data_IF_435771588653
#
_entry.id   IF_435771588653
#
_cell.length_a   1.000
_cell.length_b   1.000
_cell.length_c   1.000
_cell.angle_alpha   90.00
_cell.angle_beta   90.00
_cell.angle_gamma   90.00
#
_symmetry.space_group_name_H-M   'P 1'
#
loop_
_entity.id
_entity.type
_entity.pdbx_description
1 polymer ?
#
# COMPACT_ATOMS: atom_id res chain seq x y z
N UNK A 1 -13.77 22.84 3.30
CA UNK A 1 -13.34 21.17 2.82
C UNK A 1 -14.51 20.32 2.52
N UNK A 2 -14.83 20.00 0.97
CA UNK A 2 -16.14 19.24 1.02
C UNK A 2 -15.61 17.56 1.31
N UNK A 3 -14.72 17.19 1.17
CA UNK A 3 -14.53 15.84 1.08
C UNK A 3 -12.90 15.25 0.73
N UNK A 4 -12.62 14.27 0.91
CA UNK A 4 -11.10 14.28 0.18
C UNK A 4 -11.09 13.53 -0.96
N UNK A 5 -9.94 12.71 -1.91
CA UNK A 5 -9.75 12.25 -2.70
C UNK A 5 -10.83 10.84 -2.93
N UNK A 6 -10.71 10.01 -1.58
CA UNK A 6 -11.83 8.92 -1.50
C UNK A 6 -10.96 7.67 -1.67
N UNK A 7 -9.49 7.55 -1.16
CA UNK A 7 -8.78 6.32 -0.95
C UNK A 7 -9.18 5.82 0.31
N UNK A 8 -9.59 6.25 1.60
CA UNK A 8 -10.28 5.75 2.68
C UNK A 8 -11.48 4.80 2.53
N UNK A 9 -12.07 5.27 1.21
CA UNK A 9 -13.47 4.18 0.44
C UNK A 9 -12.81 3.12 -0.45
N UNK A 10 -11.70 3.56 -0.85
CA UNK A 10 -11.34 2.41 -1.93
C UNK A 10 -10.92 1.11 -1.25
N UNK A 11 -10.21 1.07 0.38
CA UNK A 11 -9.42 0.58 1.08
C UNK A 11 -10.24 -0.20 2.15
N UNK A 12 -11.60 0.31 2.31
CA UNK A 12 -12.57 -0.39 3.08
C UNK A 12 -13.42 -1.00 2.11
N UNK A 13 -13.52 -0.40 0.89
CA UNK A 13 -14.59 -1.40 0.11
C UNK A 13 -13.58 -2.36 -0.76
N UNK A 14 -12.67 -2.29 -0.92
CA UNK A 14 -11.69 -3.48 -1.23
C UNK A 14 -11.71 -4.47 -0.53
N UNK A 15 -11.18 -3.96 1.22
CA UNK A 15 -11.86 -5.42 2.19
C UNK A 15 -12.97 -5.98 2.18
N UNK A 16 -14.55 -6.07 1.70
CA UNK A 16 -15.10 -6.67 1.21
C UNK A 16 -14.65 -7.64 0.34
N UNK A 17 -14.15 -7.84 -1.15
CA UNK A 17 -13.60 -8.82 -1.39
C UNK A 17 -12.24 -10.08 -0.71
N UNK A 18 -12.13 -10.08 0.72
CA UNK A 18 -11.20 -10.68 1.15
C UNK A 18 -11.88 -11.07 2.25
N UNK A 19 -11.66 -12.76 2.56
CA UNK A 19 -12.02 -13.21 4.00
C UNK A 19 -11.48 -12.85 4.48
N UNK A 20 -12.20 -12.27 5.66
CA UNK A 20 -11.48 -11.85 7.39
C UNK A 20 -11.06 -12.92 8.03
N UNK A 21 -12.00 -14.22 7.82
CA UNK A 21 -11.44 -15.39 8.55
C UNK A 21 -10.44 -16.58 8.43
N UNK A 22 -10.12 -15.81 7.41
CA UNK A 22 -8.76 -17.18 6.96
C UNK A 22 -7.41 -16.21 6.63
N UNK A 23 -7.38 -14.87 7.51
CA UNK A 23 -6.37 -14.00 7.38
C UNK A 23 -5.17 -14.97 7.93
N UNK A 24 -5.44 -15.80 9.09
CA UNK A 24 -4.24 -16.65 9.69
C UNK A 24 -3.86 -17.83 8.74
N UNK A 25 -4.72 -18.15 7.75
CA UNK A 25 -4.38 -19.03 7.01
C UNK A 25 -3.02 -18.55 5.60
N UNK A 26 -3.35 -17.25 5.58
CA UNK A 26 -2.51 -16.42 4.45
C UNK A 26 -1.43 -16.28 4.49
N UNK A 27 -1.61 -15.70 6.33
CA UNK A 27 -0.04 -15.74 6.70
C UNK A 27 0.64 -16.72 6.99
N UNK A 28 0.43 -17.93 7.59
CA UNK A 28 1.13 -19.02 7.36
C UNK A 28 1.14 -19.99 6.06
N UNK A 29 0.97 -19.55 5.24
CA UNK A 29 1.27 -19.74 3.80
C UNK A 29 2.48 -18.30 3.70
N UNK A 30 2.11 -17.36 3.45
CA UNK A 30 2.91 -16.23 3.29
C UNK A 30 4.28 -16.84 4.08
N UNK A 31 4.52 -17.52 5.44
CA UNK A 31 5.82 -17.15 6.30
C UNK A 31 6.09 -18.59 5.62
N UNK A 32 5.48 -19.81 5.55
CA UNK A 32 5.67 -20.82 5.04
C UNK A 32 7.33 -20.97 3.81
N UNK A 33 5.98 -20.25 2.54
CA UNK A 33 6.65 -19.73 1.46
C UNK A 33 8.30 -19.13 1.25
N UNK A 34 7.41 -17.79 2.00
CA UNK A 34 9.08 -16.82 1.64
C UNK A 34 9.77 -17.07 3.06
N UNK A 35 9.85 -18.07 4.15
CA UNK A 35 10.92 -17.57 5.24
C UNK A 35 9.94 -16.46 6.46
N UNK A 36 9.54 -15.66 5.72
CA UNK A 36 8.97 -14.64 6.82
C UNK A 36 7.95 -14.73 7.79
N UNK A 37 8.36 -14.01 9.01
CA UNK A 37 7.36 -13.63 10.28
C UNK A 37 6.07 -13.52 9.78
N UNK A 38 5.85 -12.58 8.84
CA UNK A 38 4.59 -11.81 8.56
C UNK A 38 3.81 -10.43 9.74
N UNK A 39 4.48 -10.18 10.46
CA UNK A 39 4.53 -8.71 11.56
C UNK A 39 4.79 -7.57 10.64
N UNK A 40 3.59 -7.18 10.27
CA UNK A 40 2.99 -6.05 9.23
C UNK A 40 3.56 -4.71 10.69
N UNK A 41 2.50 -4.80 11.69
CA UNK A 41 2.93 -3.60 12.90
C UNK A 41 4.39 -3.47 13.18
N UNK A 42 5.41 -4.29 12.81
CA UNK A 42 6.92 -4.19 13.15
C UNK A 42 7.45 -3.72 11.68
N UNK A 43 7.30 -3.81 10.71
CA UNK A 43 7.60 -4.13 9.41
C UNK A 43 7.80 -2.51 8.85
N UNK A 44 6.36 -1.48 9.44
CA UNK A 44 6.19 -0.10 9.37
C UNK A 44 6.91 0.37 9.61
N UNK A 45 7.25 0.44 10.99
CA UNK A 45 8.51 1.33 11.52
C UNK A 45 9.98 0.95 11.21
N UNK A 46 10.45 -0.17 10.58
CA UNK A 46 11.63 -0.29 10.17
C UNK A 46 11.66 -0.22 8.47
N UNK A 47 10.89 0.10 7.65
CA UNK A 47 10.75 0.78 6.90
C UNK A 47 10.53 2.18 6.76
N UNK A 48 9.88 2.93 6.98
CA UNK A 48 10.00 4.43 7.84
C UNK A 48 11.35 4.76 8.01
N UNK A 49 12.08 3.82 9.35
CA UNK A 49 13.40 4.32 9.68
C UNK A 49 14.44 4.06 8.34
N UNK A 50 14.19 2.95 8.09
CA UNK A 50 15.40 2.98 6.35
C UNK A 50 14.93 3.95 5.56
N UNK A 51 13.61 4.44 4.90
CA UNK A 51 13.71 5.37 4.26
C UNK A 51 14.13 7.09 4.71
N UNK A 52 14.34 7.02 6.09
CA UNK A 52 14.87 8.46 6.85
C UNK A 52 16.21 8.22 6.47
N UNK A 53 16.69 7.31 6.85
CA UNK A 53 18.06 7.13 6.58
C UNK A 53 18.70 7.20 5.29
N UNK A 54 18.32 6.41 4.16
CA UNK A 54 18.08 6.75 2.56
C UNK A 54 18.32 8.20 2.38
N UNK A 55 16.84 8.60 2.41
CA UNK A 55 16.48 9.88 1.64
C UNK A 55 16.16 10.85 2.57
N UNK A 56 16.08 11.13 3.41
CA UNK A 56 15.68 11.65 4.76
C UNK A 56 16.67 12.29 5.26
N UNK A 57 17.98 11.79 5.10
CA UNK A 57 19.15 12.79 6.06
C UNK A 57 19.24 14.33 6.38
N UNK A 58 19.05 14.73 5.52
CA UNK A 58 19.59 16.48 5.73
C UNK A 58 18.30 17.35 6.22
N UNK A 59 16.71 16.67 6.23
CA UNK A 59 15.72 16.97 6.65
C UNK A 59 15.90 16.18 8.10
N UNK A 60 16.15 15.37 8.63
CA UNK A 60 16.59 14.85 9.48
C UNK A 60 17.82 15.78 10.53
N UNK A 61 19.02 16.08 9.92
CA UNK A 61 19.97 16.71 10.60
C UNK A 61 19.15 18.37 10.66
N UNK A 62 18.46 19.29 9.50
CA UNK A 62 17.62 20.14 10.01
C UNK A 62 16.86 20.35 10.97
N UNK A 63 16.09 19.34 11.56
CA UNK A 63 15.15 19.28 12.25
C UNK A 63 16.10 18.96 13.68
N UNK A 64 16.99 17.79 13.75
CA UNK A 64 17.86 18.07 14.96
C UNK A 64 18.15 19.62 15.64
N UNK A 65 18.97 20.52 14.26
CA UNK A 65 19.49 21.87 14.46
C UNK A 65 18.47 22.60 15.10
N UNK A 66 17.15 23.05 14.60
CA UNK A 66 15.91 23.46 14.95
C UNK A 66 15.79 23.27 16.68
N UNK A 67 15.48 21.76 16.79
CA UNK A 67 15.57 21.38 18.29
C UNK A 67 16.72 21.72 19.19
N UNK A 68 17.85 21.52 18.92
CA UNK A 68 18.91 22.04 19.79
C UNK A 68 18.94 23.70 20.05
N UNK A 69 18.59 24.64 18.73
CA UNK A 69 17.88 25.85 19.10
C UNK A 69 17.03 25.97 19.83
N UNK A 70 15.94 25.09 20.65
CA UNK A 70 15.34 25.53 21.15
C UNK A 70 15.76 24.65 22.46
N UNK A 71 16.07 23.75 22.50
CA UNK A 71 16.83 23.64 23.96
C UNK A 71 17.63 24.70 24.43
N UNK A 72 18.46 25.56 24.02
CA UNK A 72 19.18 25.91 24.37
C UNK A 72 18.72 28.11 25.56
N UNK A 73 17.46 27.58 24.83
CA UNK A 73 16.90 29.32 24.66
C UNK A 73 15.36 29.37 26.39
N UNK A 74 15.28 27.11 25.96
CA UNK A 74 14.52 26.89 27.40
C UNK A 74 15.03 26.69 28.52
N UNK A 75 14.78 27.36 29.69
CA UNK A 75 15.09 26.87 30.63
C UNK A 75 14.42 26.21 31.39
N UNK A 76 15.03 25.15 32.17
CA UNK A 76 14.35 24.06 33.00
C UNK A 76 14.66 22.37 32.67
N UNK A 77 14.64 22.39 31.67
CA UNK A 77 15.67 20.74 31.11
C UNK A 77 16.88 20.62 31.11
N UNK A 78 17.74 19.43 31.39
CA UNK A 78 18.75 19.09 31.02
C UNK A 78 19.00 19.21 29.64
N UNK A 79 19.84 19.64 28.70
CA UNK A 79 19.86 20.00 27.49
C UNK A 79 20.33 18.33 26.98
N UNK A 80 19.53 17.68 26.09
CA UNK A 80 19.76 16.90 25.45
C UNK A 80 21.03 16.46 24.44
N UNK A 81 21.74 15.49 24.06
CA UNK A 81 22.70 15.48 23.56
C UNK A 81 22.18 15.55 22.03
N UNK A 82 23.11 15.77 20.58
CA UNK A 82 22.61 15.68 19.46
C UNK A 82 22.56 14.13 18.91
N UNK A 83 22.69 13.04 19.39
CA UNK A 83 22.40 12.01 19.19
C UNK A 83 21.11 11.45 19.52
N UNK A 84 21.22 11.42 21.06
CA UNK A 84 20.10 11.60 21.62
C UNK A 84 18.39 12.49 20.53
N UNK A 85 18.75 13.06 20.18
CA UNK A 85 17.67 14.16 19.56
C UNK A 85 17.53 13.18 18.39
N UNK A 86 18.85 13.25 17.58
CA UNK A 86 18.20 12.44 16.32
C UNK A 86 17.53 10.81 16.21
N UNK A 87 18.09 10.24 17.61
CA UNK A 87 17.23 9.09 17.35
C UNK A 87 15.88 9.20 17.85
N UNK A 88 15.56 10.17 18.81
CA UNK A 88 14.15 10.28 19.72
C UNK A 88 13.10 10.59 18.45
N UNK A 89 14.23 12.01 17.71
CA UNK A 89 13.44 12.08 16.46
C UNK A 89 12.85 11.26 15.32
N UNK A 90 13.88 10.37 14.92
CA UNK A 90 13.52 9.25 14.01
C UNK A 90 12.58 8.35 14.74
N UNK A 91 12.59 7.94 16.25
CA UNK A 91 11.92 7.00 16.90
C UNK A 91 10.40 7.78 16.29
N UNK A 92 10.04 9.32 17.52
CA UNK A 92 8.58 9.22 17.42
C UNK A 92 8.39 9.50 15.56
N UNK A 93 9.21 10.35 15.17
CA UNK A 93 8.66 9.79 13.07
C UNK A 93 8.05 8.46 12.68
N UNK A 94 8.91 7.59 13.26
CA UNK A 94 8.01 6.13 12.55
C UNK A 94 6.95 5.55 13.39
N UNK A 95 6.67 6.00 14.26
CA UNK A 95 5.72 5.73 15.12
C UNK A 95 4.99 6.14 15.52
N UNK A 96 4.98 7.22 14.74
CA UNK A 96 3.82 8.17 14.02
C UNK A 96 2.64 7.31 13.12
N UNK A 97 1.38 7.16 13.63
CA UNK A 97 0.44 6.18 12.85
C UNK A 97 -0.41 6.92 11.71
N UNK A 98 -0.25 8.36 11.67
CA UNK A 98 -0.97 9.04 10.69
C UNK A 98 0.47 9.62 9.74
N UNK A 99 0.34 10.03 9.01
CA UNK A 99 0.67 11.13 7.62
C UNK A 99 1.29 12.05 7.96
N UNK A 100 0.46 12.61 9.35
CA UNK A 100 0.99 13.90 10.29
C UNK A 100 -0.05 14.58 10.99
N UNK A 101 0.22 15.36 11.89
CA UNK A 101 -1.03 16.15 12.64
C UNK A 101 -1.08 17.45 12.15
N UNK A 102 -1.50 18.20 12.88
CA UNK A 102 -1.81 19.45 12.33
C UNK A 102 -1.72 20.38 13.83
N UNK A 103 -0.82 20.67 14.26
CA UNK A 103 -0.67 21.80 15.09
C UNK A 103 -0.20 22.97 14.65
N UNK A 104 -1.07 24.28 15.29
CA UNK A 104 -0.81 25.48 14.62
C UNK A 104 -0.47 26.31 15.65
N UNK A 105 0.38 26.96 15.72
CA UNK A 105 1.16 27.59 17.24
C UNK A 105 0.42 26.87 18.39
N UNK A 106 -0.26 27.26 19.43
CA UNK A 106 -1.33 26.28 20.77
C UNK A 106 -1.94 25.60 20.09
N UNK A 107 -2.94 25.67 18.91
CA UNK A 107 -3.90 25.21 19.04
C UNK A 107 -3.65 23.45 18.00
N UNK A 108 -3.86 22.68 19.04
CA UNK A 108 -3.69 21.38 19.11
C UNK A 108 -5.86 20.41 19.39
N UNK A 109 -5.43 19.81 18.47
CA UNK A 109 -7.10 18.84 18.35
C UNK A 109 -6.82 17.85 20.05
N UNK A 110 -7.73 17.64 20.66
CA UNK A 110 -8.02 16.33 21.43
C UNK A 110 -6.88 15.17 20.65
N UNK A 111 -7.75 14.96 19.77
CA UNK A 111 -7.42 13.90 18.48
C UNK A 111 -5.78 13.94 18.37
N UNK A 112 -5.12 14.58 17.54
CA UNK A 112 -3.85 14.82 17.45
C UNK A 112 -3.10 15.00 18.61
N UNK A 113 -3.56 15.46 19.78
CA UNK A 113 -2.89 15.43 21.36
C UNK A 113 -2.86 13.95 21.82
N UNK A 114 -3.85 13.50 21.80
CA UNK A 114 -3.90 11.46 21.58
C UNK A 114 -2.94 11.04 20.84
N UNK A 115 -3.11 11.07 19.76
CA UNK A 115 -1.79 10.37 18.46
C UNK A 115 -0.48 10.68 19.04
N UNK A 116 -0.71 11.75 19.10
CA UNK A 116 0.73 12.32 19.83
C UNK A 116 1.79 11.73 21.35
N UNK A 117 0.80 11.60 22.06
CA UNK A 117 1.04 11.13 23.39
C UNK A 117 1.04 9.38 23.32
N UNK A 118 0.28 8.59 22.11
CA UNK A 118 0.68 7.44 22.01
C UNK A 118 1.97 7.31 21.13
N UNK A 119 2.76 7.89 20.45
CA UNK A 119 3.83 7.67 19.47
C UNK A 119 4.76 8.07 20.00
N UNK A 120 4.72 9.00 21.13
CA UNK A 120 5.37 9.19 22.25
C UNK A 120 6.12 8.23 23.55
N UNK A 121 4.92 7.49 24.10
CA UNK A 121 5.12 6.45 24.33
C UNK A 121 4.98 4.89 23.39
N UNK A 122 4.58 4.68 22.38
CA UNK A 122 5.88 3.62 21.89
C UNK A 122 7.01 3.94 21.77
N UNK A 123 7.64 5.25 21.14
CA UNK A 123 9.03 5.73 20.55
C UNK A 123 9.70 5.93 22.40
N UNK A 124 9.53 6.20 23.51
CA UNK A 124 10.20 6.02 24.28
C UNK A 124 9.84 4.21 24.75
N UNK A 125 8.97 3.85 24.98
CA UNK A 125 9.22 2.07 24.80
C UNK A 125 10.15 1.53 24.28
N UNK A 126 9.81 1.40 22.77
CA UNK A 126 11.09 1.31 21.81
C UNK A 126 12.16 0.98 22.02
N UNK A 127 12.56 2.37 21.95
CA UNK A 127 13.98 2.99 22.16
C UNK A 127 14.33 4.01 23.40
N UNK A 128 14.71 3.30 24.38
CA UNK A 128 14.86 4.05 25.80
C UNK A 128 16.46 4.42 25.78
N UNK A 129 17.07 3.87 25.13
CA UNK A 129 18.62 4.42 24.90
C UNK A 129 18.73 6.06 23.78
N UNK A 130 17.27 6.61 23.66
CA UNK A 130 17.36 8.00 22.92
C UNK A 130 17.53 9.40 24.07
N UNK A 131 17.65 8.69 25.21
CA UNK A 131 17.80 10.07 26.35
C UNK A 131 16.24 10.84 26.45
N UNK A 132 15.77 10.40 27.58
CA UNK A 132 14.93 10.52 28.60
C UNK A 132 13.99 12.11 28.19
N UNK A 133 15.55 12.93 28.29
CA UNK A 133 15.63 14.65 27.99
C UNK A 133 15.29 15.06 26.59
N UNK A 134 15.69 14.08 25.36
CA UNK A 134 15.16 14.35 24.42
C UNK A 134 13.85 14.63 23.90
N UNK A 135 13.34 13.37 24.43
CA UNK A 135 11.92 12.76 24.33
C UNK A 135 11.30 13.96 25.15
N UNK A 136 11.61 14.51 26.27
CA UNK A 136 10.73 15.66 27.22
C UNK A 136 10.83 16.94 26.52
N UNK A 137 11.87 17.29 26.07
CA UNK A 137 11.85 18.54 24.85
C UNK A 137 10.91 18.14 23.73
N UNK A 138 11.18 17.23 22.66
CA UNK A 138 10.06 17.34 21.96
C UNK A 138 8.20 17.00 22.11
N UNK A 139 8.12 16.31 23.57
CA UNK A 139 6.64 16.04 23.99
C UNK A 139 6.22 17.73 24.43
N UNK A 140 7.28 18.31 24.64
CA UNK A 140 6.91 19.78 25.62
C UNK A 140 6.58 20.82 24.37
N UNK A 141 7.43 20.68 23.24
CA UNK A 141 6.74 21.19 21.85
C UNK A 141 5.93 21.43 21.15
N UNK A 142 5.72 19.54 21.14
CA UNK A 142 4.08 19.21 20.37
C UNK A 142 2.75 19.09 21.22
N UNK A 143 2.95 19.21 22.86
CA UNK A 143 1.83 19.00 23.46
C UNK A 143 1.39 20.38 24.20
N UNK A 144 2.79 20.96 24.58
CA UNK A 144 2.72 22.47 25.54
C UNK A 144 3.11 23.86 25.16
N UNK A 145 3.80 23.13 23.86
CA UNK A 145 4.61 24.44 23.58
C UNK A 145 3.43 25.75 23.02
N UNK A 146 3.62 26.84 23.36
CA UNK A 146 3.12 27.86 22.89
C UNK A 146 3.37 28.99 21.23
N UNK A 147 2.55 29.64 21.13
CA UNK A 147 2.87 29.96 19.82
C UNK A 147 4.04 30.27 19.36
N UNK A 148 5.23 30.50 20.34
CA UNK A 148 6.79 31.12 19.85
C UNK A 148 7.75 29.82 20.33
N UNK A 149 7.34 29.22 20.99
CA UNK A 149 8.17 27.79 21.63
C UNK A 149 7.96 26.58 20.60
N UNK A 150 9.08 26.61 19.98
CA UNK A 150 9.43 25.02 18.93
C UNK A 150 8.47 25.18 17.96
N UNK A 151 7.95 26.05 17.78
CA UNK A 151 6.96 26.63 16.39
C UNK A 151 6.86 26.20 14.83
N UNK A 152 8.61 26.39 14.81
CA UNK A 152 9.33 26.08 13.33
C UNK A 152 9.11 24.96 13.72
N UNK A 153 9.97 24.29 14.39
CA UNK A 153 10.56 22.54 14.40
C UNK A 153 9.21 21.86 14.27
N UNK A 154 8.12 21.87 15.11
CA UNK A 154 6.89 21.27 14.79
C UNK A 154 5.57 21.41 13.25
N UNK A 155 6.22 22.78 12.81
CA UNK A 155 6.03 23.35 11.56
C UNK A 155 6.61 22.29 10.22
N UNK A 156 7.71 21.81 10.39
CA UNK A 156 8.81 21.30 9.81
C UNK A 156 8.61 19.93 9.74
N UNK A 157 8.59 19.40 11.31
CA UNK A 157 8.51 17.57 11.08
C UNK A 157 7.05 17.27 10.97
N UNK A 158 6.26 18.26 10.76
CA UNK A 158 4.60 17.96 10.46
C UNK A 158 4.66 17.69 9.19
N UNK A 159 5.58 18.71 8.47
CA UNK A 159 5.81 18.49 7.10
C UNK A 159 6.89 17.18 6.46
N UNK A 160 7.95 17.11 7.14
CA UNK A 160 8.85 15.93 6.90
C UNK A 160 8.03 14.33 7.32
N UNK A 161 7.36 14.15 8.25
CA UNK A 161 6.31 13.06 8.33
C UNK A 161 5.79 12.53 7.44
N UNK A 162 4.85 13.20 6.62
CA UNK A 162 4.19 13.03 5.26
C UNK A 162 4.81 11.88 4.35
N UNK A 163 6.19 12.95 3.58
CA UNK A 163 6.90 12.21 2.91
C UNK A 163 7.80 11.03 3.30
N UNK A 164 8.03 10.69 4.86
CA UNK A 164 7.98 9.64 5.49
C UNK A 164 7.49 8.81 5.47
N UNK A 165 6.42 9.18 5.62
CA UNK A 165 5.06 7.89 5.73
C UNK A 165 4.83 7.17 4.38
N UNK A 166 4.65 8.03 3.16
CA UNK A 166 4.57 7.76 1.72
C UNK A 166 5.60 6.87 1.49
N UNK A 167 6.75 7.09 1.66
CA UNK A 167 8.43 6.44 0.85
C UNK A 167 7.88 5.06 1.93
N UNK A 168 8.14 5.09 3.17
CA UNK A 168 8.56 4.27 3.66
C UNK A 168 6.91 3.05 3.92
N UNK A 169 6.17 3.73 4.03
CA UNK A 169 4.94 2.29 4.08
C UNK A 169 4.48 2.36 2.36
N UNK A 170 3.96 3.38 1.90
CA UNK A 170 3.06 2.69 0.39
C UNK A 170 4.16 2.41 -0.66
N UNK A 171 5.65 3.18 -0.72
CA UNK A 171 6.73 3.09 -1.62
C UNK A 171 7.81 1.90 -1.14
N UNK A 172 7.31 1.42 0.43
CA UNK A 172 8.36 0.32 0.45
C UNK A 172 7.64 -0.84 1.26
N UNK A 173 7.10 -0.61 2.42
CA UNK A 173 6.51 -1.27 3.01
C UNK A 173 5.92 -2.43 2.29
N UNK A 174 4.50 -1.56 1.22
CA UNK A 174 3.76 -2.28 0.53
C UNK A 174 4.35 -2.91 -0.43
N UNK A 175 5.74 -3.16 -0.68
CA UNK A 175 6.52 -4.25 -1.89
C UNK A 175 7.11 -5.03 -1.12
N UNK A 176 7.43 -5.17 0.40
CA UNK A 176 8.16 -5.71 1.34
C UNK A 176 7.38 -6.85 2.30
N UNK A 177 5.70 -6.64 2.21
CA UNK A 177 5.05 -7.58 2.75
C UNK A 177 3.77 -8.16 1.78
N UNK A 178 4.02 -9.09 1.40
CA UNK A 178 3.19 -9.71 0.57
C UNK A 178 2.62 -10.91 0.37
N UNK A 179 1.70 -10.73 2.14
CA UNK A 179 0.56 -12.04 2.44
C UNK A 179 -0.40 -11.71 1.39
N UNK A 180 -1.31 -10.89 0.99
CA UNK A 180 -2.40 -10.39 -0.23
C UNK A 180 -1.90 -9.01 -1.03
N UNK A 181 -1.33 -9.46 -1.71
CA UNK A 181 -1.16 -8.10 -1.95
C UNK A 181 -2.13 -7.23 -3.16
N UNK A 182 -3.51 -7.57 -2.75
CA UNK A 182 -4.63 -6.37 -3.35
C UNK A 182 -4.57 -5.71 -1.74
N UNK A 183 -4.21 -6.01 -1.07
CA UNK A 183 -4.03 -5.31 0.33
C UNK A 183 -3.52 -3.88 0.19
N UNK A 184 -2.30 -4.19 -0.37
CA UNK A 184 -1.29 -3.24 -0.50
C UNK A 184 -1.50 -1.54 -1.62
N UNK A 185 -2.29 -1.06 -0.95
CA UNK A 185 -3.03 -0.29 -2.26
C UNK A 185 -3.16 1.40 -1.12
N UNK A 186 -2.72 2.06 -1.93
CA UNK A 186 -2.90 3.54 -1.71
C UNK A 186 -3.92 4.04 -0.57
N UNK A 187 -3.79 3.95 0.93
CA UNK A 187 -4.47 4.57 1.78
C UNK A 187 -5.15 2.84 2.95
N UNK A 188 -4.67 1.74 2.20
CA UNK A 188 -4.54 0.48 2.34
C UNK A 188 -4.11 -0.09 3.30
N UNK A 189 -4.49 -1.00 4.28
CA UNK A 189 -4.11 -1.57 5.74
C UNK A 189 -3.81 -2.99 5.72
N UNK A 190 -2.61 -3.43 4.77
CA UNK A 190 -1.96 -4.29 4.53
C UNK A 190 -2.24 -5.53 5.46
N UNK A 191 -2.26 -5.17 6.57
CA UNK A 191 -2.05 -5.97 7.80
C UNK A 191 -3.41 -6.85 8.82
N UNK A 192 -4.39 -5.96 7.77
CA UNK A 192 -6.05 -6.09 8.21
C UNK A 192 -6.11 -7.24 6.82
N UNK A 193 -7.19 -8.27 7.12
CA UNK A 193 -7.93 -8.86 5.81
C UNK A 193 -9.63 -8.79 5.91
N UNK A 194 -9.87 -8.63 5.11
CA UNK A 194 -11.54 -8.38 5.41
C UNK A 194 -12.25 -7.39 6.06
N UNK A 195 -13.46 -7.28 5.82
CA UNK A 195 -13.93 -6.23 6.38
C UNK A 195 -16.15 -6.68 6.52
N UNK A 196 -16.39 -7.15 7.88
CA UNK A 196 -17.84 -7.27 7.20
C UNK A 196 -18.19 -6.26 7.00
N UNK A 197 -20.14 -6.64 6.25
CA UNK A 197 -20.79 -5.54 5.81
C UNK A 197 -21.12 -4.67 6.17
N UNK A 198 -21.85 -4.93 7.71
CA UNK A 198 -22.15 -4.00 8.67
C UNK A 198 -21.15 -3.04 8.98
N UNK A 199 -19.76 -3.18 9.27
CA UNK A 199 -18.80 -2.00 9.42
C UNK A 199 -17.90 -1.29 7.86
N UNK A 200 -18.85 -1.65 7.12
CA UNK A 200 -18.46 -0.84 5.55
C UNK A 200 -19.95 -0.07 5.88
N UNK A 201 -21.01 -0.39 5.99
CA UNK A 201 -22.12 0.02 5.82
C UNK A 201 -22.29 1.38 6.94
N UNK A 202 -21.14 1.20 8.52
CA UNK A 202 -21.09 2.35 9.25
C UNK A 202 -20.45 3.47 8.87
N UNK A 203 -19.34 3.06 7.99
CA UNK A 203 -18.18 3.80 7.54
C UNK A 203 -19.34 4.60 6.13
N UNK A 204 -19.77 4.33 5.61
CA UNK A 204 -20.90 4.86 4.74
C UNK A 204 -21.73 5.83 5.14
N UNK A 205 -22.51 5.48 6.38
CA UNK A 205 -22.96 6.30 7.41
C UNK A 205 -22.33 7.40 8.07
N UNK A 206 -21.16 7.32 8.49
CA UNK A 206 -20.09 7.90 8.94
C UNK A 206 -19.59 9.19 7.47
N UNK A 207 -19.59 8.70 6.73
CA UNK A 207 -18.91 9.40 5.28
C UNK A 207 -19.87 10.61 4.86
N UNK A 208 -21.49 10.18 5.06
CA UNK A 208 -22.63 10.69 4.53
C UNK A 208 -22.99 12.17 5.97
N UNK A 209 -22.63 11.46 6.71
CA UNK A 209 -22.66 12.73 8.18
C UNK A 209 -22.06 13.56 7.79
N UNK A 210 -20.46 13.48 7.70
CA UNK A 210 -19.20 13.91 8.11
C UNK A 210 -18.72 15.05 6.68
N UNK A 211 -18.91 14.28 5.58
CA UNK A 211 -17.86 13.97 4.23
C UNK A 211 -18.86 13.89 3.25
N UNK A 212 -20.24 14.24 2.72
CA UNK A 212 -21.16 13.93 1.92
C UNK A 212 -20.34 13.90 0.59
N UNK A 213 -19.52 15.25 0.48
CA UNK A 213 -18.84 15.76 -0.78
C UNK A 213 -17.61 15.04 -1.20
N UNK A 214 -16.88 13.12 -0.37
CA UNK A 214 -15.68 12.89 -0.65
C UNK A 214 -16.14 12.18 -1.52
N UNK A 215 -14.99 11.93 -2.62
CA UNK A 215 -15.55 10.75 -3.62
C UNK A 215 -14.56 9.62 -3.06
N UNK A 216 -15.66 8.75 -4.45
CA UNK A 216 -15.59 7.22 -3.93
C UNK A 216 -14.65 6.49 -4.96
N UNK A 217 -13.59 6.39 -5.28
CA UNK A 217 -12.62 6.04 -6.09
C UNK A 217 -12.71 4.67 -6.05
N UNK A 218 -11.62 4.09 -7.15
CA UNK A 218 -11.79 2.85 -6.95
C UNK A 218 -10.25 2.46 -8.24
N UNK A 219 -10.33 3.29 -8.67
CA UNK A 219 -8.60 2.94 -9.65
C UNK A 219 -7.83 4.85 -9.31
N UNK A 220 -7.17 5.28 -9.58
CA UNK A 220 -6.39 6.38 -10.04
C UNK A 220 -4.95 6.41 -10.47
N UNK A 221 -4.04 7.16 -11.15
CA UNK A 221 -2.94 7.29 -11.74
C UNK A 221 -1.88 7.02 -10.59
N UNK A 222 -2.41 7.13 -9.36
CA UNK A 222 -1.22 6.75 -8.16
C UNK A 222 -1.43 5.21 -7.54
N UNK A 223 -2.72 4.75 -7.86
CA UNK A 223 -2.89 3.71 -7.39
C UNK A 223 -1.96 2.76 -7.76
N UNK A 224 -1.26 1.77 -6.64
CA UNK A 224 -0.27 0.62 -6.81
C UNK A 224 -0.85 -0.80 -7.77
N UNK A 225 -2.46 -0.86 -8.04
CA UNK A 225 -2.71 -1.85 -9.06
C UNK A 225 -3.98 -1.71 -10.08
N UNK A 226 -5.00 -2.03 -10.58
CA UNK A 226 -6.15 -1.44 -11.46
C UNK A 226 -7.39 -2.02 -10.53
N UNK A 227 -8.49 -1.49 -10.43
CA UNK A 227 -9.62 -1.88 -9.63
C UNK A 227 -9.47 -3.25 -9.38
N UNK A 228 -9.43 -3.61 -11.32
CA UNK A 228 -10.09 -5.29 -11.22
C UNK A 228 -8.69 -6.43 -11.12
N UNK A 229 -7.61 -5.91 -11.54
CA UNK A 229 -6.59 -6.47 -10.71
C UNK A 229 -7.03 -7.15 -9.09
N UNK A 230 -7.03 -6.09 -8.13
CA UNK A 230 -7.06 -5.66 -7.26
C UNK A 230 -8.67 -7.11 -6.88
N UNK A 231 -9.60 -6.82 -7.09
CA UNK A 231 -11.12 -7.98 -7.11
C UNK A 231 -10.29 -8.91 -7.53
N UNK A 232 -9.65 -9.78 -8.22
CA UNK A 232 -9.33 -10.62 -9.07
C UNK A 232 -8.49 -11.14 -7.84
N UNK A 233 -7.38 -10.89 -6.97
CA UNK A 233 -6.39 -11.66 -6.47
C UNK A 233 -6.74 -11.32 -4.70
N UNK A 234 -8.11 -10.71 -4.52
CA UNK A 234 -8.35 -11.29 -3.18
C UNK A 234 -9.38 -12.29 -3.18
N UNK A 235 -9.84 -13.00 -4.24
CA UNK A 235 -10.44 -13.82 -4.03
C UNK A 235 -9.37 -15.46 -3.76
N UNK A 236 -7.93 -14.88 -3.89
CA UNK A 236 -6.67 -16.18 -3.02
C UNK A 236 -7.21 -15.83 -1.52
N UNK A 237 -7.55 -14.66 -0.76
CA UNK A 237 -8.10 -15.12 0.28
C UNK A 237 -8.99 -16.49 0.68
N UNK A 238 -10.37 -16.41 -0.30
CA UNK A 238 -11.05 -17.56 -0.36
C UNK A 238 -10.79 -19.42 -0.12
N UNK A 239 -9.91 -18.93 -0.68
CA UNK A 239 -8.89 -20.32 -0.90
C UNK A 239 -7.25 -20.73 -1.07
N UNK A 240 -6.80 -20.49 0.32
CA UNK A 240 -5.55 -20.23 0.60
C UNK A 240 -4.62 -21.50 0.74
N UNK A 241 -5.81 -22.62 0.78
CA UNK A 241 -5.25 -24.30 0.40
C UNK A 241 -4.89 -24.57 -0.71
N UNK A 242 -5.64 -23.77 -2.01
CA UNK A 242 -5.60 -24.17 -3.28
C UNK A 242 -4.29 -23.73 -3.53
N UNK A 243 -4.46 -22.12 -2.88
CA UNK A 243 -3.48 -21.54 -3.98
C UNK A 243 -1.79 -21.56 -3.11
N UNK A 244 -2.19 -22.32 -1.70
CA UNK A 244 -0.51 -22.71 -1.40
C UNK A 244 -0.03 -23.93 -2.17
N UNK A 245 -1.08 -24.94 -2.43
CA UNK A 245 -0.23 -26.03 -3.61
C UNK A 245 -0.18 -25.32 -4.91
N UNK A 246 -0.66 -24.30 -5.14
CA UNK A 246 -0.28 -23.94 -6.71
C UNK A 246 0.96 -23.10 -6.91
N UNK A 247 1.20 -22.42 -5.57
CA UNK A 247 2.58 -21.39 -5.69
C UNK A 247 3.79 -22.29 -5.49
N UNK A 248 3.53 -23.88 -4.59
CA UNK A 248 4.69 -24.61 -4.17
C UNK A 248 5.23 -25.35 -5.46
N UNK A 249 3.74 -26.24 -6.03
CA UNK A 249 3.85 -26.45 -7.31
C UNK A 249 4.71 -25.84 -8.56
N UNK A 250 4.24 -24.51 -8.58
CA UNK A 250 5.05 -23.25 -9.50
C UNK A 250 6.34 -23.66 -9.11
N UNK A 251 6.83 -23.00 -8.23
CA UNK A 251 8.28 -22.96 -7.26
C UNK A 251 8.92 -24.17 -7.71
N UNK A 252 8.49 -25.05 -7.58
CA UNK A 252 8.95 -26.36 -8.19
C UNK A 252 9.25 -26.81 -9.67
N UNK A 253 7.99 -26.31 -10.56
CA UNK A 253 8.27 -25.65 -11.99
C UNK A 253 9.17 -25.42 -12.52
N UNK A 254 9.26 -23.90 -11.85
CA UNK A 254 10.30 -22.89 -12.67
C UNK A 254 11.58 -22.85 -11.66
N UNK A 255 12.05 -23.79 -11.11
CA UNK A 255 13.26 -23.47 -9.98
C UNK A 255 14.61 -23.29 -10.77
N UNK A 256 14.29 -24.21 -12.06
CA UNK A 256 15.58 -23.44 -13.13
C UNK A 256 15.66 -22.52 -13.46
N UNK A 257 14.39 -21.79 -13.59
CA UNK A 257 14.31 -20.39 -14.37
C UNK A 257 15.16 -19.29 -13.66
N UNK A 258 15.84 -19.75 -11.91
CA UNK A 258 16.47 -18.87 -11.95
C UNK A 258 18.15 -19.29 -12.17
N UNK A 259 18.85 -20.23 -12.67
CA UNK A 259 19.69 -20.70 -12.99
C UNK A 259 20.55 -20.30 -11.76
N UNK A 260 21.82 -20.23 -11.54
CA UNK A 260 22.61 -19.80 -10.90
C UNK A 260 22.70 -18.90 -9.77
N UNK A 261 21.43 -17.91 -9.43
CA UNK A 261 20.59 -16.84 -8.82
C UNK A 261 19.96 -17.38 -7.67
N UNK A 262 20.17 -16.94 -6.42
CA UNK A 262 20.13 -17.70 -5.36
C UNK A 262 18.38 -17.41 -5.44
N UNK A 263 17.13 -18.01 -5.28
CA UNK A 263 15.80 -17.87 -5.54
C UNK A 263 15.68 -16.26 -4.28
N UNK A 264 15.15 -15.55 -5.17
CA UNK A 264 13.89 -14.26 -4.07
C UNK A 264 12.66 -14.83 -4.01
N UNK A 265 12.25 -15.65 -2.68
CA UNK A 265 10.71 -16.63 -2.39
C UNK A 265 10.17 -15.55 -2.07
N UNK A 266 10.57 -14.08 -1.72
CA UNK A 266 9.34 -13.13 -1.82
C UNK A 266 9.00 -12.37 -2.86
N UNK A 267 10.15 -12.03 -3.97
CA UNK A 267 9.00 -11.62 -5.19
C UNK A 267 8.67 -12.68 -6.16
N UNK A 268 8.86 -13.95 -5.93
CA UNK A 268 8.24 -14.84 -6.73
C UNK A 268 7.14 -15.11 -6.26
N UNK A 269 6.79 -15.21 -4.66
CA UNK A 269 5.37 -14.76 -4.36
C UNK A 269 4.15 -14.03 -4.96
N UNK A 270 5.06 -12.52 -5.10
CA UNK A 270 4.66 -11.30 -4.87
C UNK A 270 4.29 -11.14 -6.99
N UNK A 271 5.10 -12.17 -7.42
CA UNK A 271 4.89 -11.95 -8.94
C UNK A 271 3.55 -13.52 -9.60
N UNK A 272 3.54 -14.48 -8.71
CA UNK A 272 2.62 -15.43 -8.76
C UNK A 272 1.30 -14.41 -8.25
N UNK A 273 0.93 -14.04 -7.44
CA UNK A 273 0.07 -12.84 -7.18
C UNK A 273 -0.35 -11.94 -8.29
N UNK A 274 0.63 -11.23 -8.76
CA UNK A 274 0.75 -10.31 -10.07
C UNK A 274 -0.28 -11.04 -11.25
N UNK A 275 0.70 -12.01 -11.43
CA UNK A 275 0.39 -13.33 -12.62
C UNK A 275 -1.62 -13.39 -12.12
N UNK A 276 -1.69 -13.73 -11.30
CA UNK A 276 -2.99 -13.94 -10.94
C UNK A 276 -3.93 -13.17 -11.11
N UNK A 277 -3.86 -11.82 -10.49
CA UNK A 277 -4.38 -10.42 -10.59
C UNK A 277 -4.22 -10.13 -11.89
N UNK A 278 -3.37 -9.91 -12.97
CA UNK A 278 -3.17 -9.50 -14.55
C UNK A 278 -3.26 -9.90 -15.52
N UNK A 279 -3.42 -11.37 -15.23
CA UNK A 279 -3.12 -12.44 -16.79
C UNK A 279 -4.61 -12.25 -17.77
N UNK A 280 -4.41 -12.61 -18.93
CA UNK A 280 -3.37 -12.38 -19.47
C UNK A 280 -2.39 -10.78 -19.27
N UNK A 281 -1.28 -11.26 -19.34
CA UNK A 281 -0.08 -10.09 -18.91
C UNK A 281 1.18 -10.12 -20.14
N UNK A 282 1.63 -9.38 -20.37
CA UNK A 282 2.22 -9.23 -21.41
C UNK A 282 3.75 -9.56 -20.70
N UNK A 283 4.59 -10.54 -20.76
CA UNK A 283 6.18 -10.62 -20.41
C UNK A 283 6.84 -9.04 -20.21
N UNK A 284 6.85 -7.98 -21.24
CA UNK A 284 7.18 -6.64 -20.92
C UNK A 284 6.82 -5.94 -19.60
N UNK A 285 5.61 -5.95 -20.04
CA UNK A 285 4.99 -5.15 -18.93
C UNK A 285 5.15 -5.86 -17.06
N UNK A 286 4.84 -7.09 -17.26
CA UNK A 286 5.45 -8.08 -16.12
C UNK A 286 6.70 -7.78 -15.60
N UNK A 287 8.10 -8.29 -16.31
CA UNK A 287 9.67 -7.67 -16.05
C UNK A 287 9.55 -5.84 -15.84
N UNK A 288 9.11 -5.11 -16.39
CA UNK A 288 8.94 -3.86 -15.92
C UNK A 288 8.39 -3.69 -15.02
N UNK A 289 7.33 -3.83 -14.27
CA UNK A 289 6.35 -3.97 -13.03
C UNK A 289 7.65 -4.72 -12.01
N UNK A 290 7.96 -5.53 -12.18
CA UNK A 290 8.81 -6.74 -10.93
C UNK A 290 10.05 -6.23 -10.71
N UNK A 291 10.61 -5.52 -11.52
CA UNK A 291 11.71 -4.37 -11.83
C UNK A 291 11.37 -3.43 -10.83
N UNK A 292 10.29 -2.83 -11.04
CA UNK A 292 10.00 -1.80 -10.38
C UNK A 292 9.75 -2.00 -8.85
N UNK A 293 9.17 -3.01 -8.66
CA UNK A 293 8.53 -3.73 -6.74
C UNK A 293 9.83 -4.15 -6.73
N UNK A 294 10.83 -4.60 -7.15
CA UNK A 294 12.05 -4.91 -6.30
C UNK A 294 12.76 -4.06 -5.92
N UNK A 295 12.61 -2.37 -6.73
CA UNK A 295 13.98 -1.15 -6.61
C UNK A 295 12.70 -0.56 -5.38
N UNK A 296 11.28 -0.78 -5.31
CA UNK A 296 10.56 0.15 -4.22
C UNK A 296 10.53 -0.56 -3.26
N UNK A 297 10.69 -2.54 -2.78
CA UNK A 297 10.89 -3.41 -1.84
C UNK A 297 12.32 -2.62 -1.14
N UNK A 298 13.42 -2.75 -1.79
CA UNK A 298 14.73 -1.84 -1.43
C UNK A 298 15.45 -3.10 -0.46
N UNK A 299 14.99 -4.33 -0.64
CA UNK A 299 16.13 -5.69 -0.15
C UNK A 299 16.82 -5.94 -0.83
N UNK A 300 16.75 -6.50 -2.43
CA UNK A 300 18.22 -6.66 -2.80
C UNK A 300 18.70 -5.66 -3.99
N UNK A 301 18.18 -4.70 -4.41
CA UNK A 301 18.12 -3.26 -5.35
C UNK A 301 17.16 -2.65 -5.02
N UNK A 302 17.85 -1.40 -5.54
CA UNK A 302 17.22 -0.13 -5.43
C UNK A 302 17.55 0.95 -6.48
N UNK A 303 16.56 2.12 -6.48
CA UNK A 303 16.81 3.08 -7.78
C UNK A 303 17.67 3.89 -7.28
N UNK A 304 18.94 3.99 -6.29
CA UNK A 304 19.69 4.68 -6.26
C UNK A 304 21.25 3.40 -5.94
N UNK A 305 21.17 2.31 -6.16
CA UNK A 305 22.04 1.55 -5.96
C UNK A 305 21.47 0.33 -6.69
N UNK A 306 21.50 0.29 -8.21
CA UNK A 306 20.77 -1.48 -8.54
C UNK A 306 21.68 -2.38 -8.32
N UNK A 307 21.42 -2.88 -7.83
CA UNK A 307 22.30 -4.84 -8.16
C UNK A 307 21.99 -5.67 -9.94
N UNK A 308 22.62 -4.98 -10.84
CA UNK A 308 22.21 -5.48 -12.56
C UNK A 308 22.75 -7.19 -12.10
N UNK A 309 22.97 -8.12 -11.26
CA UNK A 309 23.36 -9.57 -11.12
C UNK A 309 22.23 -9.97 -10.84
N UNK A 310 21.38 -9.20 -9.51
CA UNK A 310 19.92 -9.80 -9.27
C UNK A 310 18.16 -9.22 -10.80
N UNK A 311 18.77 -7.79 -10.93
CA UNK A 311 18.17 -7.42 -11.62
C UNK A 311 17.86 -8.68 -12.96
N UNK A 312 18.90 -8.92 -13.49
CA UNK A 312 19.34 -10.07 -14.63
C UNK A 312 18.54 -11.13 -14.26
N UNK A 313 18.98 -11.90 -12.95
CA UNK A 313 18.35 -13.36 -12.79
C UNK A 313 16.83 -12.70 -12.65
N UNK A 314 16.05 -12.07 -12.09
CA UNK A 314 14.90 -11.75 -11.98
C UNK A 314 14.27 -11.82 -13.66
N UNK A 315 15.04 -10.78 -14.75
CA UNK A 315 14.48 -11.10 -15.65
C UNK A 315 14.02 -12.57 -16.31
N UNK A 316 15.47 -13.15 -16.65
CA UNK A 316 15.88 -14.38 -17.08
C UNK A 316 14.90 -15.18 -15.99
N UNK A 317 14.56 -14.96 -15.00
CA UNK A 317 13.40 -16.01 -14.23
C UNK A 317 11.94 -16.18 -14.74
N UNK A 318 11.59 -14.53 -15.12
CA UNK A 318 10.34 -14.31 -15.39
C UNK A 318 9.81 -14.80 -17.00
N UNK A 319 10.85 -14.39 -17.91
CA UNK A 319 11.55 -14.87 -19.13
C UNK A 319 11.35 -16.58 -19.22
N UNK A 320 11.83 -17.40 -18.61
CA UNK A 320 11.64 -18.42 -18.08
C UNK A 320 10.19 -19.55 -17.52
N UNK A 321 9.26 -18.52 -16.97
CA UNK A 321 8.17 -18.72 -16.85
C UNK A 321 7.05 -18.51 -18.17
N UNK A 322 7.32 -17.63 -18.67
CA UNK A 322 7.11 -17.05 -20.00
C UNK A 322 7.09 -18.21 -21.55
N UNK A 323 7.92 -18.59 -21.04
CA UNK A 323 8.45 -19.72 -21.89
C UNK A 323 7.98 -20.95 -21.64
N UNK A 324 7.19 -21.52 -20.45
CA UNK A 324 6.69 -22.52 -19.95
C UNK A 324 5.29 -22.99 -20.36
N UNK A 325 5.46 -23.69 -21.32
CA UNK A 325 3.42 -24.13 -21.64
C UNK A 325 2.84 -25.04 -20.32
N UNK A 326 3.73 -25.61 -19.93
CA UNK A 326 3.27 -26.90 -18.57
C UNK A 326 2.89 -25.27 -17.35
N UNK A 327 3.73 -24.57 -17.11
CA UNK A 327 3.33 -23.68 -15.72
C UNK A 327 2.03 -22.24 -16.53
N UNK A 328 1.96 -22.15 -17.82
CA UNK A 328 1.01 -21.63 -18.65
C UNK A 328 -0.05 -22.28 -18.30
N UNK A 329 -0.04 -23.58 -18.95
CA UNK A 329 -1.62 -23.98 -19.00
C UNK A 329 -2.00 -24.75 -17.17
N UNK A 330 -0.95 -24.55 -16.45
CA UNK A 330 -1.46 -24.62 -14.87
C UNK A 330 -1.54 -23.28 -13.95
N UNK A 331 -0.92 -22.42 -14.64
CA UNK A 331 -1.63 -20.93 -14.26
C UNK A 331 -2.85 -21.24 -14.53
N UNK A 332 -3.16 -20.82 -16.27
CA UNK A 332 -3.91 -20.84 -16.94
C UNK A 332 -5.47 -21.67 -15.99
N UNK A 333 -5.40 -22.91 -15.93
CA UNK A 333 -6.22 -23.69 -15.53
C UNK A 333 -6.61 -23.30 -14.10
N UNK A 334 -5.81 -22.58 -12.88
CA UNK A 334 -5.90 -22.31 -11.85
C UNK A 334 -6.67 -20.87 -11.61
N UNK A 335 -6.76 -20.00 -12.98
CA UNK A 335 -7.27 -18.61 -12.76
C UNK A 335 -8.57 -18.44 -13.19
N UNK A 336 -9.02 -19.78 -13.57
CA UNK A 336 -10.80 -20.03 -14.08
C UNK A 336 -11.38 -19.93 -13.49
N UNK A 337 -11.56 -20.32 -12.29
CA UNK A 337 -12.53 -19.98 -11.15
C UNK A 337 -12.05 -18.23 -10.65
N UNK A 338 -10.78 -18.13 -10.63
CA UNK A 338 -10.71 -16.44 -9.90
C UNK A 338 -10.84 -15.53 -10.88
N UNK A 339 -10.95 -15.47 -12.05
CA UNK A 339 -11.75 -14.79 -13.19
C UNK A 339 -12.75 -14.38 -13.02
N UNK A 340 -13.38 -15.52 -13.21
CA UNK A 340 -15.18 -15.30 -12.81
C UNK A 340 -15.85 -14.48 -11.39
N UNK A 341 -14.66 -14.89 -10.37
CA UNK A 341 -15.42 -14.36 -9.56
C UNK A 341 -14.62 -13.05 -8.70
N UNK A 342 -13.52 -13.00 -9.19
CA UNK A 342 -13.02 -11.27 -9.71
C UNK A 342 -13.69 -10.56 -10.86
N UNK A 343 -14.62 -10.96 -11.36
CA UNK A 343 -15.30 -10.48 -12.18
C UNK A 343 -16.80 -9.86 -11.64
N UNK A 344 -16.95 -10.74 -10.85
CA UNK A 344 -18.20 -10.92 -10.16
C UNK A 344 -18.55 -9.22 -9.22
N UNK A 345 -16.60 -10.00 -8.24
CA UNK A 345 -16.38 -8.43 -7.52
C UNK A 345 -16.21 -7.26 -7.86
N UNK A 346 -15.93 -7.22 -9.21
CA UNK A 346 -15.59 -5.77 -10.23
C UNK A 346 -17.10 -5.28 -10.37
N UNK A 347 -18.15 -6.08 -10.88
CA UNK A 347 -19.44 -5.43 -10.67
C UNK A 347 -19.95 -4.98 -9.70
N UNK A 348 -19.86 -5.61 -8.66
CA UNK A 348 -19.99 -5.43 -7.38
C UNK A 348 -19.35 -3.89 -6.42
N UNK A 349 -18.03 -3.89 -7.22
CA UNK A 349 -17.75 -2.77 -6.55
C UNK A 349 -18.07 -1.94 -7.73
N UNK A 350 -18.32 -2.31 -8.94
CA UNK A 350 -19.08 -0.92 -9.73
C UNK A 350 -20.46 -0.55 -9.12
N UNK A 351 -21.17 -1.30 -8.89
CA UNK A 351 -22.51 -0.51 -7.98
C UNK A 351 -22.20 -0.43 -7.13
N UNK A 352 -21.92 -0.73 -5.87
CA UNK A 352 -21.21 0.16 -4.76
C UNK A 352 -21.13 1.14 -4.71
N UNK A 353 -19.74 1.68 -5.24
CA UNK A 353 -19.16 2.74 -6.18
C UNK A 353 -20.29 3.61 -6.54
N UNK A 354 -21.32 3.40 -7.57
CA UNK A 354 -22.53 4.08 -8.17
C UNK A 354 -23.61 4.26 -6.83
N UNK A 355 -23.94 3.85 -5.93
CA UNK A 355 -25.00 3.83 -5.26
C UNK A 355 -24.76 4.12 -3.66
N UNK A 356 -23.45 3.91 -3.26
CA UNK A 356 -23.02 4.50 -1.91
C UNK A 356 -23.00 6.51 -1.80
N UNK A 357 -23.48 6.94 -0.30
CA UNK A 357 -23.08 8.23 -0.01
C UNK A 357 -21.81 8.75 0.00
N UNK A 358 -21.93 9.53 -1.25
CA UNK A 358 -20.58 10.49 -2.12
C UNK A 358 -20.43 11.04 -3.58
N UNK A 359 -19.44 11.27 -4.02
CA UNK A 359 -19.46 11.20 -5.11
C UNK A 359 -18.59 10.57 -6.31
N UNK A 360 -19.02 9.67 -7.03
CA UNK A 360 -18.28 8.42 -7.87
C UNK A 360 -17.44 9.02 -8.35
N UNK A 361 -16.34 8.38 -8.39
CA UNK A 361 -14.93 8.58 -9.24
C UNK A 361 -14.85 7.80 -10.63
N UNK A 362 -14.58 7.96 -11.61
CA UNK A 362 -14.46 6.58 -12.73
C UNK A 362 -12.72 7.18 -13.25
N UNK A 363 -12.05 6.63 -12.80
CA UNK A 363 -10.79 7.04 -13.55
C UNK A 363 -10.88 6.37 -15.11
N UNK A 364 -10.30 7.05 -15.86
CA UNK A 364 -10.13 6.79 -17.69
C UNK A 364 -9.80 5.76 -18.18
N UNK A 365 -10.64 5.14 -18.30
CA UNK A 365 -10.89 3.33 -19.14
C UNK A 365 -11.62 2.17 -18.02
N UNK A 366 -12.02 2.89 -16.61
CA UNK A 366 -12.39 2.01 -15.49
C UNK A 366 -13.83 1.32 -16.02
N UNK A 367 -14.57 2.45 -17.21
CA UNK A 367 -15.76 1.91 -17.35
C UNK A 367 -15.74 0.45 -18.12
N UNK A 368 -14.66 -0.15 -18.50
CA UNK A 368 -14.05 -1.52 -18.82
C UNK A 368 -12.93 -1.80 -17.57
N UNK A 369 -13.42 -3.64 -17.82
CA UNK A 369 -12.41 -4.21 -16.78
C UNK A 369 -10.67 -3.45 -17.26
N UNK A 370 -10.25 -3.27 -16.15
CA UNK A 370 -8.85 -2.69 -15.63
C UNK A 370 -8.40 -3.43 -15.27
N UNK A 371 -6.87 -3.78 -16.14
CA UNK A 371 -6.00 -4.78 -15.39
C UNK A 371 -4.37 -4.38 -15.60
N UNK A 372 -4.66 -2.84 -15.09
CA UNK A 372 -3.02 -2.07 -15.20
C UNK A 372 -2.18 -2.66 -14.03
N UNK A 373 -1.54 -2.05 -14.05
CA UNK A 373 -0.21 -2.04 -12.73
C UNK A 373 -0.01 -0.86 -12.84
N UNK A 374 0.88 -0.68 -11.54
CA UNK A 374 1.34 0.46 -11.06
C UNK A 374 1.92 1.13 -12.35
N UNK A 375 1.99 2.83 -11.68
CA UNK A 375 2.69 3.76 -12.88
C UNK A 375 3.99 3.23 -13.29
N UNK A 376 4.22 3.42 -15.01
CA UNK A 376 3.28 4.44 -15.96
C UNK A 376 2.06 3.49 -16.48
N UNK A 377 2.62 2.23 -16.19
CA UNK A 377 1.51 1.71 -16.38
C UNK A 377 0.01 1.39 -16.56
N UNK A 378 -0.55 2.08 -15.73
CA UNK A 378 -1.97 2.72 -15.18
C UNK A 378 -2.46 4.29 -16.42
N UNK A 379 -0.82 4.52 -17.15
CA UNK A 379 -1.19 6.26 -18.16
C UNK A 379 -0.82 5.75 -19.06
N UNK A 380 -1.52 4.06 -20.05
CA UNK A 380 -1.28 3.64 -21.28
C UNK A 380 -2.62 4.47 -21.80
N UNK A 381 -2.73 4.88 -23.02
CA UNK A 381 -3.90 5.72 -23.48
C UNK A 381 -5.01 4.89 -23.65
N UNK A 382 -6.10 5.64 -23.78
CA UNK A 382 -7.10 5.01 -23.50
C UNK A 382 -7.86 5.28 -24.73
N UNK A 383 -8.36 3.94 -25.53
CA UNK A 383 -9.50 4.24 -26.99
C UNK A 383 -10.86 4.46 -26.75
N UNK A 384 -10.95 6.01 -26.52
CA UNK A 384 -12.53 6.19 -26.45
C UNK A 384 -13.33 6.22 -27.37
N UNK A 385 -13.07 6.03 -28.99
CA UNK A 385 -13.61 5.95 -29.88
C UNK A 385 -14.15 4.28 -29.74
N UNK A 386 -13.26 3.50 -29.18
CA UNK A 386 -14.06 1.83 -29.10
C UNK A 386 -15.27 1.74 -27.82
N UNK A 387 -14.45 2.56 -26.80
CA UNK A 387 -15.85 2.71 -25.72
C UNK A 387 -17.06 3.58 -26.24
N UNK A 388 -17.41 4.77 -27.30
CA UNK A 388 -18.15 5.36 -27.40
C UNK A 388 -19.14 4.43 -28.57
N UNK A 389 -18.46 3.34 -29.41
CA UNK A 389 -19.07 2.17 -30.32
C UNK A 389 -19.70 1.38 -29.18
N UNK A 390 -18.80 1.31 -28.06
CA UNK A 390 -19.02 -0.20 -27.16
C UNK A 390 -21.09 0.57 -26.59
N UNK A 391 -20.94 1.90 -26.17
CA UNK A 391 -22.04 2.50 -25.76
C UNK A 391 -23.15 2.54 -26.10
N UNK A 392 -22.74 3.14 -27.91
CA UNK A 392 -23.98 2.74 -28.50
C UNK A 392 -24.84 1.94 -28.84
N UNK A 393 -23.81 0.69 -28.98
CA UNK A 393 -24.38 -0.65 -29.02
C UNK A 393 -25.40 -1.12 -28.04
N UNK A 394 -25.13 -0.43 -26.76
CA UNK A 394 -26.05 -0.71 -26.04
C UNK A 394 -27.39 -0.46 -25.85
N UNK A 395 -27.71 0.78 -26.26
CA UNK A 395 -28.72 1.90 -26.45
C UNK A 395 -29.09 1.23 -27.41
N UNK A 396 -29.11 0.54 -28.73
CA UNK A 396 -29.67 -0.28 -29.51
C UNK A 396 -30.24 -1.32 -29.22
N UNK A 397 -29.23 -2.88 -27.92
CA UNK A 397 -29.72 -3.86 -27.92
C UNK A 397 -31.50 -3.88 -26.81
N UNK A 398 -32.03 -5.25 -27.12
CA UNK A 398 -32.78 -5.26 -26.43
C UNK A 398 -33.16 -6.10 -24.98
N UNK A 399 -31.89 -6.30 -24.61
CA UNK A 399 -31.27 -6.99 -23.53
C UNK A 399 -29.69 -6.73 -22.91
N UNK A 400 -29.56 -6.84 -21.99
CA UNK A 400 -27.94 -6.42 -21.49
C UNK A 400 -27.44 -7.90 -21.41
N UNK A 401 -26.00 -7.93 -21.95
CA UNK A 401 -25.12 -9.05 -21.61
C UNK A 401 -25.05 -9.72 -20.99
N UNK A 402 -24.83 -10.92 -20.86
CA UNK A 402 -24.72 -11.85 -19.96
C UNK A 402 -23.48 -11.41 -18.72
N UNK A 403 -23.63 -11.36 -17.46
CA UNK A 403 -23.37 -10.68 -16.30
C UNK A 403 -21.50 -11.31 -16.52
N UNK A 404 -21.19 -12.40 -17.28
CA UNK A 404 -19.67 -12.69 -17.05
C UNK A 404 -19.27 -11.94 -18.65
N UNK A 405 -19.81 -11.38 -19.35
CA UNK A 405 -19.51 -10.54 -20.89
C UNK A 405 -18.40 -9.44 -20.16
N UNK A 406 -17.21 -9.03 -20.85
CA UNK A 406 -16.53 -8.34 -20.36
C UNK A 406 -16.92 -6.58 -20.38
N UNK A 407 -17.85 -6.48 -20.96
CA UNK A 407 -19.02 -5.46 -21.40
C UNK A 407 -19.76 -5.05 -20.80
N UNK A 408 -20.08 -5.91 -19.68
CA UNK A 408 -21.03 -6.18 -18.69
C UNK A 408 -21.09 -5.06 -17.62
N UNK A 409 -19.45 -4.36 -17.69
CA UNK A 409 -18.82 -3.19 -16.41
C UNK A 409 -19.23 -1.85 -17.08
N UNK A 410 -19.69 -1.74 -18.41
CA UNK A 410 -20.28 -0.74 -19.00
C UNK A 410 -21.74 -0.24 -18.95
#
# INVERSE_FOLDING_TARGET
MDGTVGYEFLSRLNRLWMDENKAGELSALYSAFTGESGDYPSLVPQKKRQVIRLLFRRELEYLVELALRVADREYGLPAPSRDCLREAIVALSVELPVYRTYKRGAELSDGDAEILRMALGRARTHHPDSGQEAFDLLERMLLEGNAEMGSEWVARWQQFTGPVTAKGLEDTAFYDFSRLISANEVGGEPGMAGISAESFHEFCDGMQRNRPGSLLLTATHDTKRGEDVRTRISVLSEQPAEWAEAVAAWSVMNAAGWGNHQPDRHMEYFLYQTLAGAWPLEEKRCQEYMLKACRESKRHTTWLYPDEGYERGLREFISHLYQSPEFISSLEKFLQPLVLAGHGNSLAQTLIKLTAPGVPDIYQGCELPEFSLVDPDNRRPVDFEARRRLLDGFEARAAPPSWQASESKL
#
